data_IF_927023520629
#
_entry.id   IF_927023520629
#
_cell.length_a   1.000
_cell.length_b   1.000
_cell.length_c   1.000
_cell.angle_alpha   90.00
_cell.angle_beta   90.00
_cell.angle_gamma   90.00
#
_symmetry.space_group_name_H-M   'P 1'
#
loop_
_entity.id
_entity.type
_entity.pdbx_description
1 polymer ?
#
# COMPACT_ATOMS: atom_id res chain seq x y z
N UNK A 1 -4.75 -11.90 -3.65
CA UNK A 1 -4.17 -10.87 -2.43
C UNK A 1 -2.64 -11.06 -1.96
N UNK A 2 -2.15 -9.79 -1.83
CA UNK A 2 -0.48 -9.88 -2.06
C UNK A 2 -0.07 -8.52 -0.94
N UNK A 3 0.39 -8.80 0.10
CA UNK A 3 1.19 -8.02 1.00
C UNK A 3 2.28 -7.54 1.22
N UNK A 4 2.30 -6.45 0.71
CA UNK A 4 3.87 -5.84 0.37
C UNK A 4 4.58 -4.99 2.15
N UNK A 5 5.89 -6.09 2.38
CA UNK A 5 5.96 -5.01 3.57
C UNK A 5 7.42 -4.74 3.12
N UNK A 6 7.58 -3.04 3.84
CA UNK A 6 9.01 -2.60 3.56
C UNK A 6 9.52 -2.16 4.80
N UNK A 7 10.54 -2.45 5.10
CA UNK A 7 11.53 -2.18 6.56
C UNK A 7 13.21 -1.88 5.72
N UNK A 8 13.78 -0.81 7.01
CA UNK A 8 14.89 -0.55 7.08
C UNK A 8 16.14 -2.11 7.55
N UNK A 9 16.71 -1.49 7.49
CA UNK A 9 18.16 -3.53 8.23
C UNK A 9 17.45 -3.78 9.71
N UNK A 10 17.48 -2.52 10.27
CA UNK A 10 17.43 -2.28 12.14
C UNK A 10 15.90 -2.91 12.39
N UNK A 11 15.16 -2.91 11.47
CA UNK A 11 13.73 -2.79 11.48
C UNK A 11 12.96 -1.78 12.47
N UNK A 12 13.73 -0.74 12.70
CA UNK A 12 13.35 0.64 12.94
C UNK A 12 12.03 1.90 12.26
N UNK A 13 12.62 1.51 10.95
CA UNK A 13 11.75 2.55 10.12
C UNK A 13 10.83 1.30 9.25
N UNK A 14 9.62 1.19 9.84
CA UNK A 14 8.64 -0.01 8.94
C UNK A 14 7.78 0.65 8.42
N UNK A 15 7.56 1.06 7.20
CA UNK A 15 6.91 1.65 6.35
C UNK A 15 5.24 0.89 6.88
N UNK A 16 4.05 1.52 6.09
CA UNK A 16 2.48 1.38 5.97
C UNK A 16 2.29 -0.30 5.09
N UNK A 17 1.91 -0.95 5.41
CA UNK A 17 1.35 -2.20 5.22
C UNK A 17 0.83 -1.23 3.47
N UNK A 18 1.27 -2.57 2.73
CA UNK A 18 0.89 -2.29 1.47
C UNK A 18 0.31 -3.18 0.83
N UNK A 19 -1.37 -3.38 0.61
CA UNK A 19 -2.24 -4.74 0.62
C UNK A 19 -2.95 -4.31 -0.88
N UNK A 20 -2.51 -5.35 -1.64
CA UNK A 20 -2.41 -5.74 -3.65
C UNK A 20 -4.26 -6.41 -3.43
N UNK A 21 -5.30 -5.60 -3.81
CA UNK A 21 -6.09 -6.62 -4.33
C UNK A 21 -6.12 -7.25 -5.87
N UNK A 22 -7.07 -8.16 -5.56
CA UNK A 22 -7.82 -8.64 -7.17
C UNK A 22 -9.05 -7.61 -7.22
N UNK A 23 -9.51 -7.08 -6.70
CA UNK A 23 -11.00 -6.06 -7.14
C UNK A 23 -10.67 -5.02 -5.96
N UNK A 24 -11.07 -4.11 -6.99
CA UNK A 24 -10.97 -2.73 -6.48
C UNK A 24 -11.72 -2.81 -5.17
N UNK A 25 -12.74 -3.65 -4.38
CA UNK A 25 -13.39 -2.95 -3.09
C UNK A 25 -13.71 -5.13 -2.98
N UNK A 26 -12.73 -5.41 -1.69
CA UNK A 26 -13.07 -6.28 -1.01
C UNK A 26 -14.39 -7.06 -0.86
N UNK A 27 -15.21 -8.19 -1.09
CA UNK A 27 -16.47 -8.66 -1.51
C UNK A 27 -17.34 -7.85 -0.08
N UNK A 28 -16.59 -8.65 1.58
CA UNK A 28 -17.07 -8.07 2.44
C UNK A 28 -17.18 -6.37 3.03
N UNK A 29 -16.34 -5.77 2.03
CA UNK A 29 -16.82 -4.30 2.13
C UNK A 29 -17.63 -3.88 1.28
N UNK A 30 -17.40 -4.16 -0.07
CA UNK A 30 -18.65 -4.05 -1.06
C UNK A 30 -20.27 -4.30 -0.57
N UNK A 31 -20.29 -5.28 0.60
CA UNK A 31 -21.20 -5.63 1.08
C UNK A 31 -22.06 -4.44 1.35
N UNK A 32 -21.49 -3.90 2.41
CA UNK A 32 -21.83 -3.48 3.35
C UNK A 32 -21.60 -1.67 3.08
N UNK A 33 -21.42 -1.53 2.11
CA UNK A 33 -20.95 0.05 1.05
C UNK A 33 -20.32 1.04 2.08
N UNK A 34 -18.89 -0.12 2.64
CA UNK A 34 -18.16 0.46 3.38
C UNK A 34 -16.24 0.92 2.86
N UNK A 35 -16.11 1.90 3.37
CA UNK A 35 -14.74 2.54 2.77
C UNK A 35 -13.70 1.36 2.95
N UNK A 36 -12.66 1.59 1.80
CA UNK A 36 -11.69 0.68 1.76
C UNK A 36 -10.53 1.08 2.52
N UNK A 37 -10.10 2.37 2.82
CA UNK A 37 -8.71 2.91 3.25
C UNK A 37 -9.25 2.80 4.83
N UNK A 38 -10.40 3.15 5.18
CA UNK A 38 -10.51 3.48 6.78
C UNK A 38 -10.88 2.40 7.58
N UNK A 39 -11.27 1.04 6.91
CA UNK A 39 -11.07 -0.37 7.54
C UNK A 39 -10.19 -1.14 7.41
N UNK A 40 -9.47 -0.75 6.58
CA UNK A 40 -7.96 -1.82 6.54
C UNK A 40 -6.69 -0.56 7.08
N UNK A 41 -7.00 0.56 7.34
CA UNK A 41 -6.15 1.57 7.57
C UNK A 41 -4.84 1.50 6.75
N UNK A 42 -4.72 1.01 5.59
CA UNK A 42 -4.31 1.18 4.82
C UNK A 42 -4.33 1.18 3.43
N UNK A 43 -3.48 1.70 2.36
CA UNK A 43 -3.91 1.87 0.66
C UNK A 43 -4.24 0.57 0.37
N UNK A 44 -4.94 0.26 -0.28
CA UNK A 44 -5.17 -0.81 -0.98
C UNK A 44 -5.55 -0.37 -2.80
N UNK A 45 -4.46 -0.75 -3.30
CA UNK A 45 -4.79 -0.73 -4.91
C UNK A 45 -4.73 -2.14 -5.71
N UNK A 46 -5.49 -2.46 -6.39
CA UNK A 46 -5.71 -3.39 -6.77
C UNK A 46 -5.20 -3.43 -8.96
N UNK A 47 -4.86 -4.93 -8.90
CA UNK A 47 -4.89 -5.18 -10.37
C UNK A 47 -4.91 -6.52 -10.42
N UNK A 48 -5.23 -6.99 -11.92
CA UNK A 48 -6.00 -8.46 -12.26
C UNK A 48 -5.27 -9.87 -11.34
N UNK A 49 -4.01 -9.65 -11.23
CA UNK A 49 -3.31 -11.24 -10.52
C UNK A 49 -3.10 -10.57 -9.28
N UNK A 50 -3.58 -9.38 -8.55
CA UNK A 50 -3.19 -8.72 -7.27
C UNK A 50 -1.65 -8.72 -6.81
N UNK A 51 -0.84 -8.72 -8.02
CA UNK A 51 0.52 -8.49 -8.02
C UNK A 51 0.71 -6.92 -7.98
N UNK A 52 2.17 -6.58 -7.45
CA UNK A 52 2.85 -5.20 -7.59
C UNK A 52 3.29 -5.06 -9.61
N UNK A 53 2.40 -4.00 -10.15
CA UNK A 53 3.27 -3.58 -11.52
C UNK A 53 4.01 -2.26 -11.12
N UNK A 54 5.26 -2.28 -12.41
CA UNK A 54 5.31 -1.18 -12.32
C UNK A 54 4.80 0.35 -12.23
N UNK A 55 4.06 0.42 -11.98
CA UNK A 55 2.99 1.67 -11.79
C UNK A 55 2.53 2.33 -10.60
N UNK A 56 2.04 0.96 -9.87
CA UNK A 56 1.82 0.86 -8.26
C UNK A 56 3.53 0.70 -7.71
N UNK A 57 4.29 0.51 -8.35
CA UNK A 57 5.90 0.62 -7.70
C UNK A 57 6.41 1.66 -7.25
N UNK A 58 6.38 2.38 -8.67
CA UNK A 58 6.66 3.78 -9.00
C UNK A 58 5.97 4.94 -8.21
N UNK A 59 4.59 4.72 -8.06
CA UNK A 59 3.52 5.78 -6.93
C UNK A 59 3.87 5.37 -5.82
N UNK A 60 4.49 4.07 -5.25
CA UNK A 60 4.99 3.93 -4.13
C UNK A 60 6.40 4.24 -3.63
N UNK A 61 7.70 4.11 -4.54
CA UNK A 61 8.75 5.33 -4.56
C UNK A 61 8.86 6.66 -4.48
N UNK A 62 7.33 7.07 -5.18
CA UNK A 62 7.42 8.69 -4.82
C UNK A 62 6.82 9.30 -3.90
N UNK A 63 5.97 8.18 -3.04
CA UNK A 63 5.75 8.74 -1.66
C UNK A 63 6.73 8.28 -0.78
N UNK A 64 7.54 7.25 -0.98
CA UNK A 64 8.54 6.76 0.18
C UNK A 64 9.76 8.08 0.16
N UNK A 65 9.88 8.66 -1.14
CA UNK A 65 11.17 9.86 -1.34
C UNK A 65 10.35 11.22 -1.05
N UNK A 66 9.42 11.57 -1.03
CA UNK A 66 8.20 12.69 -0.35
C UNK A 66 8.42 12.76 1.16
N UNK A 67 8.26 10.95 1.83
CA UNK A 67 8.43 11.37 3.31
C UNK A 67 9.93 11.10 3.62
N UNK A 68 11.12 11.03 3.05
CA UNK A 68 12.06 10.71 2.87
C UNK A 68 12.45 12.47 3.28
N UNK A 69 12.27 13.20 2.45
CA UNK A 69 12.40 14.53 1.76
C UNK A 69 12.10 15.45 3.34
N UNK A 70 10.80 14.88 3.42
CA UNK A 70 9.81 15.73 5.02
C UNK A 70 10.91 14.91 6.19
N UNK A 71 11.65 14.17 5.85
CA UNK A 71 12.13 13.74 6.83
C UNK A 71 13.82 14.10 7.20
N UNK A 72 14.29 15.04 5.95
CA UNK A 72 15.30 15.85 5.84
C UNK A 72 16.70 14.74 5.48
N UNK A 73 15.96 13.64 5.09
CA UNK A 73 16.76 12.35 4.40
C UNK A 73 16.91 12.59 2.80
N UNK A 74 18.42 12.45 2.19
CA UNK A 74 18.72 12.87 0.72
C UNK A 74 18.88 11.59 -0.10
#
# INVERSE_FOLDING_TARGET
MTLAVATNVTGSDRRPLHFIGTSKVPRPLKEKSRDVETEIGAKYPNSRNAWMNSDMYCEWLKALDADMHQQDRR
#
